data_IF_712987065903
#
_entry.id   IF_712987065903
#
_cell.length_a   1.000
_cell.length_b   1.000
_cell.length_c   1.000
_cell.angle_alpha   90.00
_cell.angle_beta   90.00
_cell.angle_gamma   90.00
#
_symmetry.space_group_name_H-M   'P 1'
#
loop_
_entity.id
_entity.type
_entity.pdbx_description
1 polymer ?
#
# COMPACT_ATOMS: atom_id res chain seq x y z
N UNK A 1 -16.22 -45.55 -17.77
CA UNK A 1 -16.41 -44.18 -17.48
C UNK A 1 -15.59 -43.14 -17.34
N UNK A 2 -15.40 -41.99 -18.34
CA UNK A 2 -14.54 -40.97 -18.39
C UNK A 2 -14.20 -39.78 -17.43
N UNK A 3 -14.00 -39.63 -16.50
CA UNK A 3 -13.98 -38.33 -15.68
C UNK A 3 -13.24 -37.48 -16.22
N UNK A 4 -13.92 -36.72 -17.00
CA UNK A 4 -13.61 -35.48 -17.50
C UNK A 4 -13.11 -34.55 -15.56
N UNK A 5 -12.46 -33.96 -15.89
CA UNK A 5 -11.29 -33.44 -14.89
C UNK A 5 -11.57 -31.98 -15.58
N UNK A 6 -12.95 -31.26 -14.79
CA UNK A 6 -13.24 -29.68 -15.02
C UNK A 6 -11.77 -29.38 -14.26
N UNK A 7 -11.14 -27.91 -14.90
CA UNK A 7 -9.88 -27.20 -14.41
C UNK A 7 -10.54 -26.03 -13.53
N UNK A 8 -10.66 -25.90 -12.38
CA UNK A 8 -11.44 -24.40 -11.72
C UNK A 8 -10.32 -23.75 -11.38
N UNK A 9 -10.67 -22.10 -11.39
CA UNK A 9 -9.68 -21.11 -10.85
C UNK A 9 -10.01 -20.70 -9.85
N UNK A 10 -8.96 -19.83 -8.63
CA UNK A 10 -9.48 -19.43 -8.11
C UNK A 10 -9.93 -18.12 -8.47
N UNK A 11 -11.15 -17.07 -7.90
CA UNK A 11 -11.33 -15.96 -7.90
C UNK A 11 -10.18 -14.80 -6.66
N UNK A 12 -10.19 -13.83 -6.93
CA UNK A 12 -9.84 -12.57 -5.88
C UNK A 12 -11.09 -12.38 -4.81
N UNK A 13 -10.63 -12.91 -3.75
CA UNK A 13 -11.73 -11.72 -3.23
C UNK A 13 -11.82 -10.83 -2.63
N UNK A 14 -12.44 -9.63 -3.47
CA UNK A 14 -12.39 -8.03 -3.37
C UNK A 14 -12.87 -7.42 -2.14
N UNK A 15 -13.54 -8.28 -1.38
CA UNK A 15 -14.37 -7.88 -0.40
C UNK A 15 -12.33 -8.07 0.80
N UNK A 16 -12.02 -8.75 0.51
CA UNK A 16 -10.58 -9.31 1.41
C UNK A 16 -9.61 -7.99 0.93
N UNK A 17 -9.83 -7.60 -0.62
CA UNK A 17 -8.40 -6.72 -0.70
C UNK A 17 -9.00 -5.67 -0.11
N UNK A 18 -10.31 -5.06 0.27
CA UNK A 18 -10.83 -3.80 0.33
C UNK A 18 -10.08 -3.82 1.85
N UNK A 19 -10.31 -4.71 2.55
CA UNK A 19 -10.04 -4.76 4.17
C UNK A 19 -8.78 -4.73 4.42
N UNK A 20 -8.25 -5.71 3.51
CA UNK A 20 -6.17 -5.29 3.71
C UNK A 20 -5.96 -4.27 3.26
N UNK A 21 -6.24 -3.70 1.77
CA UNK A 21 -5.59 -2.12 2.05
C UNK A 21 -6.48 -1.19 2.70
N UNK A 22 -7.28 -1.34 3.13
CA UNK A 22 -7.78 0.00 4.11
C UNK A 22 -6.83 -0.30 5.44
N UNK A 23 -6.83 -1.61 6.46
CA UNK A 23 -6.21 -1.67 7.72
C UNK A 23 -4.73 -1.82 7.63
N UNK A 24 -4.09 -2.16 6.14
CA UNK A 24 -2.59 -1.87 5.78
C UNK A 24 -2.71 -0.64 5.61
N UNK A 25 -2.91 0.26 5.28
CA UNK A 25 -2.95 1.49 5.18
C UNK A 25 -2.97 2.22 6.05
N UNK A 26 -4.15 2.09 7.06
CA UNK A 26 -4.21 3.09 8.41
C UNK A 26 -3.33 2.71 9.25
N UNK A 27 -2.60 1.39 9.26
CA UNK A 27 -1.35 1.05 9.96
C UNK A 27 0.25 1.67 9.27
N UNK A 28 0.74 1.50 8.01
CA UNK A 28 1.28 2.21 7.41
C UNK A 28 1.02 4.08 7.53
N UNK A 29 0.00 4.42 7.65
CA UNK A 29 -0.05 5.96 8.05
C UNK A 29 0.44 5.96 9.31
N UNK A 30 -0.05 5.19 10.63
CA UNK A 30 0.65 5.78 11.66
C UNK A 30 2.03 5.56 11.87
N UNK A 31 2.67 4.01 10.83
CA UNK A 31 4.06 4.04 11.47
C UNK A 31 4.67 5.07 10.68
N UNK A 32 4.48 5.91 9.53
CA UNK A 32 5.02 6.40 8.94
C UNK A 32 4.93 8.29 9.52
N UNK A 33 3.74 8.65 10.10
CA UNK A 33 3.57 9.28 11.07
C UNK A 33 4.13 9.30 12.75
N UNK A 34 4.39 8.29 12.98
CA UNK A 34 5.63 7.58 14.20
C UNK A 34 7.49 7.69 13.35
N UNK A 35 7.34 7.35 12.92
CA UNK A 35 8.48 7.11 12.15
C UNK A 35 9.08 9.15 11.47
N UNK A 36 8.48 9.71 10.98
CA UNK A 36 8.50 11.26 10.46
C UNK A 36 8.43 11.75 11.73
N UNK A 37 7.80 11.47 13.31
CA UNK A 37 7.75 12.37 14.32
C UNK A 37 9.11 12.62 15.15
N UNK A 38 9.64 10.95 14.96
CA UNK A 38 10.76 10.74 15.80
C UNK A 38 12.07 10.86 15.22
N UNK A 39 12.52 10.76 13.37
CA UNK A 39 13.05 11.39 13.08
C UNK A 39 13.66 12.56 12.63
N UNK A 40 12.34 13.12 12.42
CA UNK A 40 12.32 14.36 11.32
C UNK A 40 11.48 15.72 12.28
N UNK A 41 11.12 15.14 13.42
CA UNK A 41 10.65 16.20 14.72
C UNK A 41 9.08 16.58 14.50
N UNK A 42 8.20 16.20 12.94
CA UNK A 42 6.81 16.40 13.31
C UNK A 42 6.17 15.41 12.41
N UNK A 43 5.19 14.76 12.96
CA UNK A 43 3.96 13.67 12.25
C UNK A 43 3.60 13.84 11.09
N UNK A 44 3.82 15.38 11.07
CA UNK A 44 2.38 15.97 9.78
C UNK A 44 3.37 15.57 8.58
N UNK A 45 4.73 15.75 8.61
CA UNK A 45 6.06 15.70 7.66
C UNK A 45 5.59 14.73 7.01
N UNK A 46 4.37 13.62 7.14
CA UNK A 46 4.16 12.59 6.05
C UNK A 46 3.12 12.95 5.28
N UNK A 47 2.42 13.35 5.72
CA UNK A 47 0.82 13.82 5.25
C UNK A 47 1.25 14.86 4.32
N UNK A 48 2.20 16.28 4.36
CA UNK A 48 2.66 17.14 3.60
C UNK A 48 2.65 16.40 2.34
N UNK A 49 4.01 15.33 2.71
CA UNK A 49 4.45 14.69 1.43
C UNK A 49 3.35 14.26 0.33
N UNK A 50 2.46 13.13 1.05
CA UNK A 50 1.62 12.67 0.06
C UNK A 50 0.50 13.82 -0.14
N UNK A 51 0.31 14.68 0.29
CA UNK A 51 -0.53 15.83 0.05
C UNK A 51 0.03 16.29 -1.24
N UNK A 52 1.34 16.80 -0.98
CA UNK A 52 1.81 17.40 -2.51
C UNK A 52 1.66 16.96 -3.77
N UNK A 53 1.37 15.41 -3.68
CA UNK A 53 1.37 14.61 -5.22
C UNK A 53 0.05 15.51 -5.38
N UNK A 54 -1.14 16.01 -4.68
CA UNK A 54 -2.26 17.00 -5.34
C UNK A 54 -2.41 18.72 -5.12
N UNK A 55 -1.86 18.93 -4.35
CA UNK A 55 -1.34 20.13 -3.78
C UNK A 55 -0.23 21.01 -4.42
N UNK A 56 0.86 19.32 -4.93
CA UNK A 56 2.02 20.16 -5.53
C UNK A 56 3.13 20.73 -4.47
N UNK A 57 4.40 21.10 -4.48
CA UNK A 57 5.30 21.24 -3.56
C UNK A 57 5.21 22.36 -2.74
N UNK A 58 4.36 23.51 -2.98
CA UNK A 58 4.03 24.11 -2.36
C UNK A 58 3.57 23.48 -0.73
N UNK A 59 2.79 22.69 -0.67
CA UNK A 59 2.63 22.06 0.42
C UNK A 59 3.53 21.43 1.11
N UNK A 60 4.56 21.44 1.00
CA UNK A 60 5.61 20.99 1.64
C UNK A 60 5.64 21.88 2.82
N UNK A 61 5.89 23.04 2.89
CA UNK A 61 6.73 24.02 4.43
C UNK A 61 4.61 24.89 4.05
N UNK A 62 5.12 24.96 5.48
CA UNK A 62 4.10 26.14 5.88
C UNK A 62 4.74 27.73 6.10
N UNK A 63 3.89 28.47 5.83
CA UNK A 63 2.27 28.45 5.71
C UNK A 63 1.22 28.53 4.94
N UNK A 64 1.12 27.60 3.69
CA UNK A 64 1.15 28.04 2.33
C UNK A 64 -0.53 27.48 2.16
N UNK A 65 -0.39 26.46 3.23
CA UNK A 65 -1.96 25.68 3.20
C UNK A 65 -2.69 25.42 4.46
N UNK A 66 -3.84 25.20 5.26
CA UNK A 66 -4.48 25.09 6.22
C UNK A 66 -3.84 23.52 6.57
N UNK A 67 -3.05 23.72 7.83
CA UNK A 67 -3.00 22.53 8.27
C UNK A 67 -4.25 21.31 7.71
N UNK A 68 -5.39 21.65 8.06
CA UNK A 68 -6.12 20.84 8.27
C UNK A 68 -6.59 20.01 6.60
N UNK A 69 -6.60 21.10 5.66
CA UNK A 69 -6.71 20.66 4.57
C UNK A 69 -5.55 19.64 4.14
N UNK A 70 -3.83 20.14 4.78
CA UNK A 70 -3.07 18.64 4.09
C UNK A 70 -3.54 18.00 4.85
N UNK A 71 -4.24 17.81 6.01
CA UNK A 71 -4.05 16.40 6.91
C UNK A 71 -5.19 15.30 5.78
N UNK A 72 -6.22 16.05 5.75
CA UNK A 72 -7.10 15.70 4.79
C UNK A 72 -6.74 15.20 3.51
N UNK A 73 -6.22 16.27 2.91
CA UNK A 73 -5.96 15.51 1.63
C UNK A 73 -4.75 14.35 1.55
N UNK A 74 -3.63 14.15 2.33
CA UNK A 74 -2.59 13.62 2.60
C UNK A 74 -3.06 12.33 3.68
N UNK A 75 -4.30 11.86 4.01
CA UNK A 75 -5.01 10.82 4.15
C UNK A 75 -5.96 10.32 3.09
N UNK A 76 -6.30 11.10 2.28
CA UNK A 76 -7.47 10.68 1.22
C UNK A 76 -6.54 9.91 0.29
N UNK A 77 -5.32 10.85 -0.46
CA UNK A 77 -4.19 9.94 -1.53
C UNK A 77 -3.69 8.98 -0.38
N UNK A 78 -3.47 8.95 0.37
CA UNK A 78 -2.20 7.92 1.13
C UNK A 78 -3.55 6.29 1.20
N UNK A 79 -4.91 6.38 1.61
CA UNK A 79 -5.50 5.55 1.80
C UNK A 79 -6.18 5.00 0.07
N UNK A 80 -6.38 5.88 -0.77
CA UNK A 80 -6.54 5.39 -1.80
C UNK A 80 -5.24 4.64 -2.81
N UNK A 81 -4.39 4.90 -2.29
CA UNK A 81 -2.63 4.68 -2.94
C UNK A 81 -2.53 2.95 -2.49
N UNK A 82 -3.01 2.92 -0.68
CA UNK A 82 -2.87 1.66 -0.32
C UNK A 82 -4.26 0.54 -1.01
N UNK A 83 -5.26 1.38 -1.29
CA UNK A 83 -6.26 0.42 -1.63
C UNK A 83 -5.90 -0.21 -3.72
N UNK A 84 -4.83 0.75 -3.86
CA UNK A 84 -4.66 0.29 -5.48
C UNK A 84 -3.23 -0.37 -5.29
N UNK A 85 -2.68 -0.28 -4.47
CA UNK A 85 -1.54 -1.52 -4.44
C UNK A 85 -1.57 -2.36 -3.28
N UNK A 86 -3.05 -2.51 -2.56
CA UNK A 86 -3.76 -3.78 -2.60
C UNK A 86 -4.03 -4.60 -3.43
N UNK A 87 -4.75 -3.66 -3.85
CA UNK A 87 -5.43 -4.59 -5.80
C UNK A 87 -4.20 -5.48 -6.12
N UNK A 88 -3.58 -4.88 -6.13
CA UNK A 88 -1.94 -4.97 -6.84
C UNK A 88 -1.34 -6.25 -6.45
N UNK A 89 -1.22 -6.26 -5.58
CA UNK A 89 -0.62 -7.39 -4.46
C UNK A 89 -1.65 -8.53 -4.24
N UNK A 90 -2.58 -7.98 -4.23
CA UNK A 90 -3.71 -9.49 -4.02
C UNK A 90 -3.74 -9.91 -5.44
N UNK A 91 -4.10 -9.54 -6.44
CA UNK A 91 -3.67 -10.50 -7.83
C UNK A 91 -2.63 -11.78 -7.75
N UNK A 92 -1.81 -10.88 -7.46
CA UNK A 92 -0.40 -11.88 -7.45
C UNK A 92 -0.27 -12.85 -6.49
N UNK A 93 -0.54 -12.35 -4.74
CA UNK A 93 -0.40 -13.40 -3.91
C UNK A 93 -1.22 -14.31 -4.10
N UNK A 94 -3.00 -14.34 -4.41
CA UNK A 94 -3.35 -15.42 -4.28
C UNK A 94 -3.19 -16.62 -4.32
N UNK A 95 -3.50 -17.86 -3.67
CA UNK A 95 -3.73 -18.93 -3.10
C UNK A 95 -2.28 -19.35 -2.93
N UNK A 96 -1.59 -19.08 -1.92
CA UNK A 96 -0.40 -19.30 -1.36
C UNK A 96 -0.38 -19.54 -0.04
N UNK A 97 -1.21 -19.23 0.95
CA UNK A 97 -0.88 -19.49 1.94
C UNK A 97 -0.27 -17.98 2.78
N UNK A 98 -1.16 -18.44 3.71
CA UNK A 98 -0.36 -16.61 5.13
C UNK A 98 1.37 -16.34 5.11
N UNK A 99 1.71 -17.37 5.22
CA UNK A 99 3.43 -17.58 5.66
C UNK A 99 3.76 -16.88 4.00
N UNK A 100 3.29 -17.30 2.99
CA UNK A 100 3.90 -16.73 1.54
C UNK A 100 3.01 -15.50 1.20
N UNK A 101 1.59 -14.67 1.65
CA UNK A 101 0.98 -13.69 1.78
C UNK A 101 1.91 -12.59 2.50
N UNK A 102 2.37 -12.76 3.62
CA UNK A 102 3.30 -11.99 4.76
C UNK A 102 4.66 -11.95 3.66
N UNK A 103 5.11 -13.02 3.78
CA UNK A 103 6.79 -12.59 3.24
C UNK A 103 6.65 -12.62 1.64
N UNK A 104 5.63 -12.52 0.61
CA UNK A 104 5.26 -12.31 -0.85
C UNK A 104 5.19 -11.09 -0.49
N UNK A 105 4.16 -10.82 0.75
CA UNK A 105 3.55 -9.21 0.77
C UNK A 105 4.23 -8.06 0.81
N UNK A 106 5.81 -8.40 2.01
CA UNK A 106 6.74 -8.05 2.46
C UNK A 106 7.84 -7.59 1.23
N UNK A 107 7.87 -8.60 0.58
CA UNK A 107 9.17 -8.33 -0.75
C UNK A 107 8.24 -7.72 -1.69
N UNK A 108 7.25 -7.66 -1.57
CA UNK A 108 6.27 -6.96 -2.74
C UNK A 108 6.08 -4.86 -2.37
N UNK A 109 6.09 -5.00 -1.27
CA UNK A 109 6.31 -3.45 -0.44
C UNK A 109 8.01 -3.10 -0.72
N UNK A 110 8.77 -4.01 0.00
CA UNK A 110 10.39 -3.36 -0.58
C UNK A 110 10.22 -3.01 -2.24
N UNK A 111 9.74 -3.97 -3.12
CA UNK A 111 10.01 -3.88 -4.61
C UNK A 111 9.17 -2.33 -5.39
N UNK A 112 7.67 -2.15 -4.63
CA UNK A 112 6.58 -1.00 -3.99
C UNK A 112 7.53 0.55 -4.12
N UNK A 113 8.47 0.36 -2.61
CA UNK A 113 8.94 1.78 -2.25
C UNK A 113 9.87 1.55 -3.48
N UNK A 114 11.08 1.07 -3.68
CA UNK A 114 11.92 1.22 -5.32
C UNK A 114 11.01 1.79 -6.15
N UNK A 115 10.33 0.67 -6.75
CA UNK A 115 9.78 1.33 -7.87
C UNK A 115 8.74 3.17 -7.50
N UNK A 116 8.34 3.18 -6.82
CA UNK A 116 7.29 4.06 -6.83
C UNK A 116 8.07 5.41 -6.39
N UNK A 117 9.28 5.20 -5.50
CA UNK A 117 9.92 6.58 -5.21
C UNK A 117 11.16 7.19 -6.58
N UNK A 118 11.35 6.16 -7.11
CA UNK A 118 12.08 6.35 -8.70
C UNK A 118 10.96 6.72 -9.50
N UNK A 119 10.18 6.49 -9.47
CA UNK A 119 9.21 7.05 -10.57
C UNK A 119 8.26 8.31 -10.16
N UNK A 120 8.20 8.22 -9.07
CA UNK A 120 7.55 9.75 -8.12
C UNK A 120 8.56 10.81 -8.85
N UNK A 121 9.94 10.19 -8.21
CA UNK A 121 10.98 10.88 -8.42
C UNK A 121 11.21 12.14 -9.88
N UNK A 122 10.54 11.35 -10.77
CA UNK A 122 10.27 11.90 -12.11
C UNK A 122 9.25 13.06 -12.36
N UNK A 123 8.47 12.46 -11.43
CA UNK A 123 6.97 13.39 -11.80
C UNK A 123 7.06 14.33 -10.66
N UNK A 124 7.67 14.23 -9.25
CA UNK A 124 7.86 15.26 -8.54
C UNK A 124 8.70 15.01 -7.67
N UNK A 125 10.02 16.07 -8.35
CA UNK A 125 11.61 15.82 -8.24
C UNK A 125 11.30 16.38 -6.56
N UNK A 126 10.88 16.75 -5.65
CA UNK A 126 10.87 17.05 -4.30
C UNK A 126 10.87 15.56 -3.54
N UNK A 127 10.61 14.40 -4.17
CA UNK A 127 10.44 12.77 -3.50
C UNK A 127 11.75 12.32 -3.41
N UNK A 128 12.94 12.85 -4.05
CA UNK A 128 14.12 12.27 -4.34
C UNK A 128 14.30 12.15 -3.13
N UNK A 129 14.74 13.19 -2.49
CA UNK A 129 15.58 13.09 -0.98
C UNK A 129 14.79 12.50 0.27
N UNK A 130 13.87 11.95 -0.33
CA UNK A 130 13.00 10.86 0.66
C UNK A 130 12.67 9.54 0.06
N UNK A 131 14.03 9.08 -0.59
CA UNK A 131 14.65 7.66 -0.66
C UNK A 131 15.53 7.24 0.69
N UNK A 132 14.79 7.19 1.38
CA UNK A 132 15.47 6.41 3.08
C UNK A 132 14.39 5.87 3.64
N UNK A 133 15.28 4.85 4.52
CA UNK A 133 15.13 3.93 5.17
C UNK A 133 13.66 3.50 5.56
N UNK A 134 13.00 4.81 6.55
CA UNK A 134 11.93 4.64 6.71
C UNK A 134 10.71 4.74 6.36
N UNK A 135 10.69 4.92 4.93
CA UNK A 135 9.70 4.99 3.98
C UNK A 135 10.05 3.14 3.46
N UNK A 136 11.49 2.59 3.12
CA UNK A 136 11.61 1.52 2.94
C UNK A 136 10.87 0.84 4.21
N UNK A 137 10.96 0.86 5.17
CA UNK A 137 10.42 -0.27 6.52
C UNK A 137 8.88 0.01 6.35
N UNK A 138 8.00 0.97 6.10
CA UNK A 138 6.80 1.10 6.54
C UNK A 138 6.33 0.57 5.46
N UNK A 139 6.65 0.70 3.67
CA UNK A 139 6.86 -0.05 2.15
C UNK A 139 6.36 -1.58 2.88
N UNK A 140 7.58 -2.01 3.04
CA UNK A 140 7.92 -3.63 3.74
C UNK A 140 6.70 -4.58 4.75
N UNK A 141 6.09 -3.33 5.98
CA UNK A 141 5.23 -3.61 7.00
C UNK A 141 4.17 -3.33 6.31
N UNK A 142 3.51 -2.19 5.25
CA UNK A 142 2.02 -2.43 4.25
C UNK A 142 2.03 -3.56 3.63
N UNK A 143 3.08 -3.76 3.14
CA UNK A 143 3.02 -4.83 2.36
C UNK A 143 2.61 -6.37 3.34
N UNK A 144 3.61 -6.69 3.94
CA UNK A 144 3.50 -7.89 4.51
C UNK A 144 1.83 -7.86 5.62
N UNK A 145 1.32 -6.38 5.83
CA UNK A 145 0.26 -6.43 6.62
C UNK A 145 -0.78 -6.46 4.87
N UNK A 146 -0.76 -6.27 4.38
CA UNK A 146 -2.14 -6.46 3.14
C UNK A 146 -2.09 -7.91 2.69
N UNK A 147 -0.92 -8.56 2.59
CA UNK A 147 -0.95 -9.96 2.37
C UNK A 147 -1.40 -10.68 3.01
N UNK A 148 -0.69 -10.49 4.32
CA UNK A 148 -1.72 -11.13 5.41
C UNK A 148 -2.64 -11.31 5.97
N UNK A 149 -3.21 -9.91 5.82
CA UNK A 149 -4.86 -9.81 6.36
C UNK A 149 -5.62 -10.50 5.45
N UNK A 150 -5.22 -10.14 4.05
CA UNK A 150 -6.03 -10.59 2.67
C UNK A 150 -6.08 -12.44 2.91
N UNK A 151 -4.65 -13.16 3.07
CA UNK A 151 -4.97 -14.56 3.18
C UNK A 151 -5.59 -14.96 4.03
N UNK A 152 -5.68 -14.02 5.75
CA UNK A 152 -6.17 -14.59 6.65
C UNK A 152 -7.78 -14.44 6.51
N UNK A 153 -8.12 -13.53 5.75
CA UNK A 153 -10.09 -13.65 5.63
C UNK A 153 -10.38 -13.80 4.22
N UNK A 154 -10.02 -13.83 3.42
CA UNK A 154 -10.15 -14.36 2.00
C UNK A 154 -11.55 -15.44 2.14
N UNK A 155 -11.91 -15.65 1.04
CA UNK A 155 -13.10 -16.45 1.00
C UNK A 155 -12.72 -17.47 -0.41
N UNK A 156 -11.84 -18.47 -0.51
CA UNK A 156 -11.69 -19.01 -1.59
C UNK A 156 -12.53 -19.43 -2.39
N UNK A 157 -12.64 -18.64 -3.33
CA UNK A 157 -14.22 -19.08 -4.05
C UNK A 157 -13.53 -19.77 -5.45
N UNK A 158 -13.99 -21.47 -5.94
CA UNK A 158 -13.43 -21.42 -7.20
C UNK A 158 -14.60 -21.85 -7.98
N UNK A 159 -13.92 -21.11 -9.15
CA UNK A 159 -15.33 -21.29 -10.75
C UNK A 159 -14.41 -21.98 -11.58
N UNK A 160 -15.59 -22.60 -12.64
CA UNK A 160 -14.59 -23.71 -13.93
C UNK A 160 -14.00 -22.79 -14.90
N UNK A 161 -12.80 -23.55 -15.26
CA UNK A 161 -11.81 -22.27 -15.67
C UNK A 161 -12.66 -22.95 -17.63
N UNK A 162 -12.79 -21.95 -18.48
CA UNK A 162 -13.25 -22.13 -19.50
C UNK A 162 -12.43 -22.04 -20.42
N UNK A 163 -12.48 -23.47 -21.51
CA UNK A 163 -11.82 -24.42 -22.10
C UNK A 163 -10.79 -23.01 -23.14
#
# INVERSE_FOLDING_TARGET
MTTTRQRLRQVVDWRATFWAGFLGGLISLGTNMVLTHLNLGSPWIFLRMVASIVLGEGSLLPPSYSQFNIILVGIIVHLLLSGLFAALLTIIIHRWGLLVGILGGAAFGLALYTINFSLMSIFFPWFFPLQNWMFALSHVLFGALVGGIYEMIEVEIFVPAEK
#
